data_IF_235934687475
#
_entry.id   IF_235934687475
#
_cell.length_a   1.000
_cell.length_b   1.000
_cell.length_c   1.000
_cell.angle_alpha   90.00
_cell.angle_beta   90.00
_cell.angle_gamma   90.00
#
_symmetry.space_group_name_H-M   'P 1'
#
loop_
_entity.id
_entity.type
_entity.pdbx_description
1 polymer ?
#
# COMPACT_ATOMS: atom_id res chain seq x y z
N UNK A 1 -7.39 -19.68 9.76
CA UNK A 1 -6.58 -20.15 8.81
C UNK A 1 -6.64 -21.72 8.35
N UNK A 2 -6.59 -22.02 7.49
CA UNK A 2 -6.49 -23.95 7.55
C UNK A 2 -4.83 -23.65 6.98
N UNK A 3 -4.21 -24.43 7.72
CA UNK A 3 -2.54 -24.67 6.82
C UNK A 3 -2.48 -25.38 5.90
N UNK A 4 -1.37 -24.23 4.68
CA UNK A 4 -1.15 -24.94 3.60
C UNK A 4 -0.49 -26.52 3.67
N UNK A 5 -0.04 -27.20 2.66
CA UNK A 5 0.83 -28.27 2.70
C UNK A 5 2.00 -27.39 2.25
N UNK A 6 2.92 -27.79 3.14
CA UNK A 6 4.65 -27.12 2.95
C UNK A 6 5.49 -26.73 1.81
N UNK A 7 4.69 -27.37 1.08
CA UNK A 7 5.03 -27.48 -0.38
C UNK A 7 4.94 -26.25 -1.14
N UNK A 8 3.50 -25.45 -0.84
CA UNK A 8 2.59 -24.66 -1.39
C UNK A 8 2.93 -22.97 -0.51
N UNK A 9 3.85 -22.90 0.27
CA UNK A 9 4.00 -22.15 1.17
C UNK A 9 5.31 -21.11 0.72
N UNK A 10 6.30 -21.42 -0.34
CA UNK A 10 6.85 -20.68 -0.98
C UNK A 10 6.37 -19.95 -2.16
N UNK A 11 5.50 -20.34 -2.60
CA UNK A 11 4.75 -19.87 -3.61
C UNK A 11 3.30 -18.84 -3.07
N UNK A 12 2.75 -18.98 -2.14
CA UNK A 12 1.81 -18.49 -1.55
C UNK A 12 2.39 -17.06 -1.02
N UNK A 13 3.82 -16.95 -0.21
CA UNK A 13 4.16 -16.25 0.34
C UNK A 13 4.73 -15.11 -0.93
N UNK A 14 5.68 -15.48 -2.29
CA UNK A 14 5.82 -14.84 -3.14
C UNK A 14 4.48 -14.31 -3.99
N UNK A 15 3.24 -14.74 -4.22
CA UNK A 15 2.47 -14.04 -4.21
C UNK A 15 1.97 -13.41 -3.49
N UNK A 16 1.82 -13.19 -2.71
CA UNK A 16 1.60 -12.01 -1.61
C UNK A 16 2.73 -10.84 -1.59
N UNK A 17 4.01 -10.73 -1.83
CA UNK A 17 5.21 -10.14 -1.79
C UNK A 17 4.58 -9.70 -3.28
N UNK A 18 4.69 -10.16 -4.65
CA UNK A 18 4.21 -9.52 -5.67
C UNK A 18 2.71 -8.21 -5.66
N UNK A 19 1.86 -8.69 -4.82
CA UNK A 19 1.08 -7.90 -4.85
C UNK A 19 0.94 -7.02 -3.85
N UNK A 20 2.33 -6.69 -2.76
CA UNK A 20 2.85 -5.83 -2.27
C UNK A 20 3.69 -4.86 -3.00
N UNK A 21 4.34 -5.47 -3.88
CA UNK A 21 4.86 -4.43 -4.70
C UNK A 21 3.91 -3.86 -5.89
N UNK A 22 3.00 -4.44 -6.18
CA UNK A 22 1.97 -3.77 -6.74
C UNK A 22 1.43 -2.73 -6.40
N UNK A 23 1.02 -2.67 -4.70
CA UNK A 23 0.92 -1.75 -4.46
C UNK A 23 1.41 -0.81 -3.68
N UNK A 24 2.46 -1.33 -3.48
CA UNK A 24 3.92 0.19 -3.39
C UNK A 24 3.63 0.87 -4.88
N UNK A 25 3.96 0.61 -6.13
CA UNK A 25 3.91 0.84 -7.53
C UNK A 25 2.84 1.73 -7.25
N UNK A 26 1.46 1.42 -7.04
CA UNK A 26 0.09 2.14 -7.42
C UNK A 26 0.46 3.08 -6.30
N UNK A 27 0.46 3.29 -5.30
CA UNK A 27 0.64 4.53 -3.88
C UNK A 27 2.15 5.22 -4.86
N UNK A 28 3.13 5.18 -5.20
CA UNK A 28 3.83 5.58 -5.83
C UNK A 28 3.32 6.59 -7.14
N UNK A 29 2.53 6.32 -7.94
CA UNK A 29 1.73 6.40 -8.96
C UNK A 29 0.68 7.64 -8.33
N UNK A 30 -0.44 7.40 -7.46
CA UNK A 30 -1.08 8.19 -7.07
C UNK A 30 -0.20 9.72 -6.23
N UNK A 31 0.75 9.22 -5.70
CA UNK A 31 1.36 10.66 -5.22
C UNK A 31 2.32 11.36 -5.92
N UNK A 32 2.59 10.50 -7.44
CA UNK A 32 2.96 11.37 -8.54
C UNK A 32 1.68 12.44 -9.19
N UNK A 33 0.47 11.89 -9.47
CA UNK A 33 -0.67 12.14 -9.61
C UNK A 33 -0.99 13.51 -8.45
N UNK A 34 -0.95 13.25 -7.13
CA UNK A 34 -0.99 14.18 -6.31
C UNK A 34 -0.33 15.40 -6.46
N UNK A 35 1.07 15.25 -6.31
CA UNK A 35 2.05 16.23 -7.09
C UNK A 35 2.01 17.01 -8.17
N UNK A 36 1.67 16.42 -9.20
CA UNK A 36 1.42 16.94 -10.52
C UNK A 36 0.29 17.93 -10.12
N UNK A 37 -0.60 17.76 -9.29
CA UNK A 37 -1.99 18.45 -9.37
C UNK A 37 -1.63 19.40 -8.30
N UNK A 38 -0.94 19.07 -6.92
CA UNK A 38 -0.23 20.56 -6.41
C UNK A 38 0.78 21.51 -7.02
N UNK A 39 1.07 21.16 -8.17
CA UNK A 39 2.17 21.69 -9.11
C UNK A 39 1.53 22.95 -9.85
N UNK A 40 0.24 22.19 -10.29
CA UNK A 40 -0.77 22.82 -11.33
C UNK A 40 -1.67 24.01 -10.89
N UNK A 41 -2.20 23.48 -9.19
CA UNK A 41 -2.63 24.36 -8.12
C UNK A 41 -1.71 25.50 -8.36
N UNK A 42 -0.63 25.82 -7.96
CA UNK A 42 -0.09 27.02 -7.14
C UNK A 42 0.93 27.40 -8.86
N UNK A 43 0.79 27.02 -10.24
CA UNK A 43 0.80 27.77 -11.02
C UNK A 43 -0.30 28.16 -11.51
N UNK A 44 -1.72 27.92 -11.55
CA UNK A 44 -2.61 28.88 -11.37
C UNK A 44 -3.42 29.65 -10.41
N UNK A 45 -2.46 29.54 -9.44
CA UNK A 45 -2.70 30.67 -8.82
C UNK A 45 -1.92 31.71 -8.82
N UNK A 46 -0.29 31.31 -9.11
CA UNK A 46 0.61 32.30 -9.78
C UNK A 46 0.16 33.17 -10.99
N UNK A 47 -0.63 32.47 -11.47
CA UNK A 47 -0.98 33.09 -13.22
C UNK A 47 -2.12 34.20 -13.00
N UNK A 48 -2.92 33.99 -11.65
CA UNK A 48 -3.85 34.71 -11.31
C UNK A 48 -3.35 35.84 -10.73
N UNK A 49 -3.57 37.10 -11.62
CA UNK A 49 -3.54 38.59 -11.08
C UNK A 49 -4.65 39.11 -10.24
N UNK A 50 -5.65 38.60 -9.65
CA UNK A 50 -6.91 38.67 -8.75
C UNK A 50 -6.87 38.49 -7.51
N UNK A 51 -5.73 37.29 -7.47
CA UNK A 51 -5.26 37.20 -5.88
C UNK A 51 -4.01 37.72 -5.36
N UNK A 52 -4.30 38.67 -4.91
CA UNK A 52 -3.18 39.63 -4.80
C UNK A 52 -2.96 39.77 -3.13
N UNK A 53 -3.33 38.84 -2.50
CA UNK A 53 -2.79 38.44 -1.10
C UNK A 53 -2.93 36.72 -0.61
N UNK A 54 -2.22 36.21 0.64
CA UNK A 54 -1.81 35.27 0.69
C UNK A 54 -3.57 34.52 1.79
N UNK A 55 -4.31 35.20 2.08
CA UNK A 55 -5.74 34.76 2.16
C UNK A 55 -6.75 34.39 1.30
N UNK A 56 -6.43 35.10 -0.25
CA UNK A 56 -7.17 34.87 -1.05
C UNK A 56 -6.49 33.66 -1.60
N UNK A 57 -4.93 33.55 -2.10
CA UNK A 57 -4.05 32.22 -2.56
C UNK A 57 -4.78 30.52 -1.64
N UNK A 58 -4.67 31.23 -0.57
CA UNK A 58 -4.95 29.81 0.56
C UNK A 58 -6.70 29.35 0.35
N UNK A 59 -7.73 30.38 0.62
CA UNK A 59 -9.14 29.87 0.21
C UNK A 59 -8.56 29.40 -1.36
N UNK A 60 -8.17 29.70 -2.51
CA UNK A 60 -7.96 29.36 -3.68
C UNK A 60 -7.72 27.85 -3.73
N UNK A 61 -6.42 27.53 -2.90
CA UNK A 61 -5.62 26.32 -2.71
C UNK A 61 -6.47 25.33 -1.87
N UNK A 62 -7.51 25.63 -1.03
CA UNK A 62 -8.33 24.98 -0.44
C UNK A 62 -9.58 24.64 -1.31
N UNK A 63 -10.43 25.37 -2.36
CA UNK A 63 -10.95 25.26 -3.27
C UNK A 63 -10.72 23.74 -3.97
N UNK A 64 -9.34 24.21 -4.53
CA UNK A 64 -8.94 22.91 -5.91
C UNK A 64 -8.63 21.85 -5.22
N UNK A 65 -8.49 21.72 -3.99
CA UNK A 65 -7.78 20.14 -2.87
C UNK A 65 -9.35 20.13 -2.44
N UNK A 66 -10.47 20.88 -2.49
CA UNK A 66 -11.99 19.90 -2.47
C UNK A 66 -12.26 19.39 -3.29
N UNK A 67 -12.02 19.81 -4.81
CA UNK A 67 -12.71 19.24 -6.30
C UNK A 67 -12.74 17.95 -6.08
N UNK A 68 -14.03 17.53 -6.81
CA UNK A 68 -13.70 15.76 -6.99
C UNK A 68 -12.74 15.31 -6.96
N UNK A 69 -11.48 15.67 -8.18
CA UNK A 69 -10.75 15.00 -8.77
C UNK A 69 -9.53 14.83 -7.88
N UNK A 70 -9.49 15.68 -7.47
CA UNK A 70 -8.20 15.63 -6.07
C UNK A 70 -8.29 14.61 -4.77
N UNK A 71 -9.85 14.57 -4.39
CA UNK A 71 -10.07 14.12 -3.51
C UNK A 71 -10.62 12.62 -3.98
N UNK A 72 -10.69 12.19 -5.25
CA UNK A 72 -10.97 10.94 -5.30
C UNK A 72 -9.46 10.23 -5.54
N UNK A 73 -8.18 10.83 -5.69
CA UNK A 73 -6.82 10.64 -5.90
C UNK A 73 -5.76 10.12 -4.12
N UNK A 74 -6.84 10.90 -3.57
CA UNK A 74 -6.59 11.01 -1.99
C UNK A 74 -7.36 9.95 -1.51
N UNK A 75 -8.39 9.59 -1.60
CA UNK A 75 -9.45 8.08 -1.17
C UNK A 75 -8.15 6.78 -1.92
N UNK A 76 -8.51 6.93 -3.23
CA UNK A 76 -7.51 5.89 -4.12
C UNK A 76 -5.93 5.57 -3.47
N UNK A 77 -5.57 6.44 -2.54
CA UNK A 77 -3.84 6.37 -1.96
C UNK A 77 -4.41 6.18 -0.84
N UNK A 78 -5.30 6.29 0.10
CA UNK A 78 -5.51 5.56 1.13
C UNK A 78 -6.12 4.48 1.37
N UNK A 79 -6.91 3.99 -0.10
CA UNK A 79 -7.15 2.54 0.45
C UNK A 79 -5.71 1.93 -0.25
N UNK A 80 -5.22 2.15 -1.10
CA UNK A 80 -4.11 1.44 -1.68
C UNK A 80 -2.93 1.16 -0.57
N UNK A 81 -2.72 2.15 0.49
CA UNK A 81 -2.30 2.08 1.60
C UNK A 81 -2.99 1.44 2.81
N UNK A 82 -3.87 1.27 2.78
CA UNK A 82 -4.70 0.05 3.83
C UNK A 82 -4.55 -1.54 3.21
N UNK A 83 -4.41 -1.57 1.78
CA UNK A 83 -4.68 -2.94 1.92
C UNK A 83 -2.87 -3.19 1.30
N UNK A 84 -1.98 -2.14 1.76
CA UNK A 84 -0.57 -2.55 1.80
C UNK A 84 -0.73 -3.21 2.96
N UNK A 85 -1.13 -2.34 3.94
CA UNK A 85 -0.83 -2.93 5.70
C UNK A 85 -1.39 -4.14 5.69
N UNK A 86 -2.76 -4.47 5.40
CA UNK A 86 -3.06 -5.91 5.03
C UNK A 86 -2.30 -6.82 4.47
N UNK A 87 -1.59 -6.52 3.25
CA UNK A 87 -0.79 -7.81 2.76
C UNK A 87 0.42 -7.87 3.39
N UNK A 88 0.93 -7.02 4.05
CA UNK A 88 1.98 -7.16 4.97
C UNK A 88 1.85 -8.03 5.90
N UNK A 89 0.73 -7.99 6.84
CA UNK A 89 0.02 -8.48 7.91
C UNK A 89 -0.29 -10.46 7.44
N UNK A 90 -0.39 -10.36 6.29
CA UNK A 90 -0.85 -11.36 5.81
C UNK A 90 0.51 -12.55 5.65
N UNK A 91 1.53 -11.56 5.02
CA UNK A 91 2.96 -12.37 4.75
C UNK A 91 3.82 -12.89 5.96
N UNK A 92 3.29 -12.02 6.63
CA UNK A 92 3.51 -12.30 8.56
C UNK A 92 3.20 -13.48 9.15
N UNK A 93 2.28 -13.42 8.54
CA UNK A 93 1.34 -14.81 8.90
C UNK A 93 1.52 -15.92 8.28
N UNK A 94 2.08 -15.82 6.70
CA UNK A 94 2.39 -16.97 6.19
C UNK A 94 3.53 -17.20 6.80
N UNK A 95 4.14 -16.67 6.53
CA UNK A 95 5.85 -16.88 7.22
C UNK A 95 5.74 -17.37 8.55
N UNK A 96 5.44 -16.79 9.39
CA UNK A 96 4.98 -17.47 10.76
C UNK A 96 4.50 -18.98 10.82
N UNK A 97 2.97 -19.20 9.92
CA UNK A 97 2.72 -20.50 10.12
C UNK A 97 3.84 -21.88 9.24
N UNK A 98 4.48 -21.04 8.16
CA UNK A 98 5.47 -22.07 7.66
C UNK A 98 6.12 -22.22 8.23
N UNK A 99 6.75 -21.39 9.56
CA UNK A 99 8.09 -21.58 10.54
C UNK A 99 7.36 -22.62 10.96
N UNK A 100 6.14 -22.20 11.51
CA UNK A 100 5.98 -23.74 12.52
C UNK A 100 5.51 -24.88 11.72
N UNK A 101 5.96 -24.95 10.55
CA UNK A 101 4.87 -26.12 10.05
C UNK A 101 6.53 -26.74 9.89
N UNK A 102 7.00 -26.30 9.06
CA UNK A 102 9.04 -26.90 9.24
C UNK A 102 9.24 -27.27 10.56
N UNK A 103 8.85 -26.72 11.75
CA UNK A 103 9.09 -27.30 12.82
C UNK A 103 8.15 -28.76 13.10
N UNK A 104 6.80 -28.44 12.94
CA UNK A 104 6.51 -29.99 13.33
C UNK A 104 6.51 -30.76 12.18
N UNK A 105 7.06 -30.34 11.21
CA UNK A 105 8.00 -31.96 10.06
C UNK A 105 9.14 -32.09 11.11
N UNK A 106 9.89 -31.27 11.56
CA UNK A 106 11.34 -32.04 12.39
C UNK A 106 11.10 -32.61 13.37
N UNK A 107 9.85 -32.18 14.03
CA UNK A 107 9.39 -33.10 15.48
C UNK A 107 9.20 -34.34 14.71
N UNK A 108 8.70 -34.19 14.04
CA UNK A 108 8.02 -36.02 13.10
C UNK A 108 9.09 -36.38 12.69
N UNK A 109 10.05 -36.17 12.00
CA UNK A 109 11.26 -36.91 11.47
C UNK A 109 12.06 -37.52 12.70
N UNK A 110 12.19 -36.12 13.83
CA UNK A 110 13.16 -36.76 14.75
C UNK A 110 12.37 -37.88 15.28
N UNK A 111 11.15 -38.30 16.11
CA UNK A 111 10.44 -39.05 17.03
C UNK A 111 10.15 -40.37 15.76
N UNK A 112 10.21 -40.73 14.67
CA UNK A 112 10.80 -42.00 13.85
C UNK A 112 11.85 -42.19 13.41
N UNK A 113 13.02 -41.11 13.79
CA UNK A 113 14.43 -41.71 13.89
C UNK A 113 14.51 -42.47 15.19
N UNK A 114 13.93 -42.19 16.19
CA UNK A 114 13.65 -43.05 17.33
C UNK A 114 13.52 -44.13 17.49
N UNK A 115 12.98 -44.84 16.66
CA UNK A 115 11.98 -45.90 16.46
C UNK A 115 13.04 -47.15 15.11
#
# INVERSE_FOLDING_TARGET
MEPLPLSQYPNAIAEVQKQILAQEQRIRQLKYQLTDFDLKIEQAIADNTKLRNEQLRDAKRREWKNAQKYLDIVIQKEEAEDQLKTLKIQLEQLKAQFDVEKLLLRERVASMEKF
#
